data_IF_984807859633
#
_entry.id   IF_984807859633
#
_cell.length_a   1.000
_cell.length_b   1.000
_cell.length_c   1.000
_cell.angle_alpha   90.00
_cell.angle_beta   90.00
_cell.angle_gamma   90.00
#
_symmetry.space_group_name_H-M   'P 1'
#
loop_
_entity.id
_entity.type
_entity.pdbx_description
1 polymer ?
#
# COMPACT_ATOMS: atom_id res chain seq x y z
N UNK A 1 46.44 -26.55 4.20
CA UNK A 1 46.50 -27.66 5.10
C UNK A 1 44.70 -26.90 4.88
N UNK A 2 44.02 -28.41 4.63
CA UNK A 2 42.52 -28.54 4.86
C UNK A 2 42.30 -28.60 6.56
N UNK A 3 41.21 -27.54 6.37
CA UNK A 3 40.49 -28.90 7.49
C UNK A 3 38.69 -28.54 7.42
N UNK A 4 37.96 -29.40 7.05
CA UNK A 4 36.96 -29.21 7.00
C UNK A 4 36.05 -28.54 8.04
N UNK A 5 34.71 -28.21 7.73
CA UNK A 5 33.93 -27.97 9.35
C UNK A 5 32.28 -27.85 8.47
N UNK A 6 31.68 -28.89 8.57
CA UNK A 6 30.44 -29.06 8.25
C UNK A 6 29.58 -27.84 8.08
N UNK A 7 28.43 -27.49 7.04
CA UNK A 7 27.17 -26.86 6.70
C UNK A 7 26.37 -27.21 7.69
N UNK A 8 25.78 -26.91 8.65
CA UNK A 8 24.71 -27.44 9.37
C UNK A 8 23.56 -26.42 8.74
N UNK A 9 22.38 -26.90 7.84
CA UNK A 9 21.30 -25.89 7.49
C UNK A 9 20.48 -25.80 8.69
N UNK A 10 20.46 -24.19 9.24
CA UNK A 10 19.32 -23.84 9.75
C UNK A 10 18.35 -24.40 9.33
N UNK A 11 17.20 -25.13 10.25
CA UNK A 11 15.99 -25.53 9.85
C UNK A 11 15.24 -24.47 10.61
N UNK A 12 14.35 -24.29 10.48
CA UNK A 12 13.31 -22.77 11.13
C UNK A 12 12.21 -24.53 12.38
N UNK A 13 12.25 -23.65 13.69
CA UNK A 13 11.79 -24.79 14.43
C UNK A 13 10.53 -25.09 14.00
N UNK A 14 9.39 -26.49 13.80
CA UNK A 14 8.35 -26.24 13.79
C UNK A 14 7.60 -25.60 15.04
N UNK A 15 6.27 -25.01 15.00
CA UNK A 15 5.83 -24.65 16.06
C UNK A 15 4.82 -25.82 16.78
N UNK A 16 4.87 -26.18 18.23
CA UNK A 16 4.37 -27.19 19.22
C UNK A 16 3.61 -26.17 19.85
N UNK A 17 2.81 -27.17 19.72
CA UNK A 17 1.08 -26.53 20.34
C UNK A 17 1.49 -26.50 22.11
N UNK A 18 0.70 -25.92 22.51
CA UNK A 18 0.20 -26.43 23.96
C UNK A 18 -0.84 -25.58 24.48
N UNK A 19 -2.32 -25.75 24.64
CA UNK A 19 -3.15 -25.88 25.13
C UNK A 19 -3.67 -24.59 26.52
N UNK A 20 -5.15 -24.45 26.17
CA UNK A 20 -5.82 -24.26 27.02
C UNK A 20 -5.28 -23.94 28.60
N UNK A 21 -6.42 -22.45 28.98
CA UNK A 21 -7.15 -22.86 30.64
C UNK A 21 -8.14 -21.91 30.87
N UNK A 22 -8.96 -22.61 31.23
CA UNK A 22 -10.49 -21.55 31.17
C UNK A 22 -10.46 -21.88 32.97
N UNK A 23 -11.23 -20.77 33.48
CA UNK A 23 -11.68 -20.88 35.01
C UNK A 23 -11.13 -19.36 35.54
N UNK A 24 -11.78 -18.27 36.40
CA UNK A 24 -13.40 -18.60 36.77
C UNK A 24 -13.83 -16.87 36.85
N UNK A 25 -15.21 -17.11 37.10
CA UNK A 25 -15.95 -16.62 37.83
C UNK A 25 -15.71 -15.26 38.48
N UNK A 26 -15.77 -14.53 39.50
CA UNK A 26 -16.26 -14.05 41.03
C UNK A 26 -16.87 -12.44 40.78
N UNK A 27 -17.64 -12.13 41.10
CA UNK A 27 -18.36 -11.07 41.54
C UNK A 27 -18.49 -9.99 42.85
N UNK A 28 -18.46 -8.56 42.75
CA UNK A 28 -19.03 -7.85 43.71
C UNK A 28 -18.83 -6.82 43.28
N UNK A 29 -20.50 -6.26 43.11
CA UNK A 29 -20.96 -5.12 43.72
C UNK A 29 -20.57 -3.55 43.21
N UNK A 30 -21.34 -3.09 43.02
CA UNK A 30 -22.56 -1.56 43.70
C UNK A 30 -22.16 -0.94 44.28
N UNK A 31 -22.11 0.77 43.52
CA UNK A 31 -22.58 1.63 44.36
C UNK A 31 -23.38 2.98 43.40
N UNK A 32 -24.77 2.74 43.88
CA UNK A 32 -25.75 3.98 43.06
C UNK A 32 -24.98 5.28 43.23
N UNK A 33 -25.90 6.00 43.17
CA UNK A 33 -26.47 7.37 43.17
C UNK A 33 -27.35 8.03 42.28
N UNK A 34 -28.36 8.13 42.24
CA UNK A 34 -29.68 8.59 41.61
C UNK A 34 -29.53 10.44 41.32
N UNK A 35 -30.17 10.82 40.40
CA UNK A 35 -31.20 12.16 40.94
C UNK A 35 -32.25 12.46 39.65
N UNK A 36 -33.49 12.12 40.47
CA UNK A 36 -34.79 12.32 39.86
C UNK A 36 -34.95 13.78 39.92
N UNK A 37 -36.47 14.35 38.93
CA UNK A 37 -37.06 15.26 38.10
C UNK A 37 -38.09 14.67 38.14
N UNK A 38 -39.22 15.32 38.51
CA UNK A 38 -40.62 14.56 38.99
C UNK A 38 -41.60 15.10 37.75
N UNK A 39 -42.95 14.64 37.62
CA UNK A 39 -44.21 14.75 36.94
C UNK A 39 -45.35 15.97 36.19
N UNK A 40 -45.55 15.35 35.40
CA UNK A 40 -47.56 15.88 36.40
C UNK A 40 -48.40 15.02 34.85
N UNK A 41 -49.48 14.32 35.08
CA UNK A 41 -50.59 13.57 34.46
C UNK A 41 -51.72 14.40 34.11
N UNK A 42 -52.70 14.48 33.19
CA UNK A 42 -53.91 14.41 32.99
C UNK A 42 -54.49 13.42 32.40
N UNK A 43 -55.13 13.02 32.85
CA UNK A 43 -56.55 11.85 31.91
C UNK A 43 -57.54 12.70 31.43
N UNK A 44 -58.22 12.19 30.62
CA UNK A 44 -59.42 12.14 30.50
C UNK A 44 -60.01 10.90 29.54
N UNK A 45 -61.54 9.94 29.71
CA UNK A 45 -61.75 9.14 29.45
C UNK A 45 -63.21 8.86 28.70
N UNK A 46 -63.88 7.88 28.02
CA UNK A 46 -65.67 7.61 27.97
C UNK A 46 -65.82 7.77 26.51
N UNK A 47 -66.81 7.50 25.37
CA UNK A 47 -67.49 5.77 25.62
C UNK A 47 -68.25 5.28 24.63
N UNK A 48 -68.06 4.51 24.13
CA UNK A 48 -69.84 3.86 23.92
C UNK A 48 -70.49 3.82 22.18
N UNK A 49 -70.96 2.78 22.18
CA UNK A 49 -71.79 1.57 20.93
C UNK A 49 -72.94 2.13 20.19
N UNK A 50 -72.97 2.09 18.99
CA UNK A 50 -74.17 1.42 18.20
C UNK A 50 -74.16 1.08 16.93
N UNK A 51 -74.29 -0.20 16.50
CA UNK A 51 -75.10 -1.09 14.97
C UNK A 51 -76.62 -1.01 15.20
N UNK A 52 -77.09 -1.19 13.90
CA UNK A 52 -76.91 -1.72 13.03
C UNK A 52 -77.89 -1.55 11.67
N UNK A 53 -77.45 -2.64 10.91
CA UNK A 53 -78.45 -2.84 9.68
C UNK A 53 -78.29 -2.16 8.02
N UNK A 54 -77.64 -3.00 7.03
CA UNK A 54 -77.87 -3.33 6.05
C UNK A 54 -78.89 -2.72 5.12
N UNK A 55 -78.46 -2.73 3.72
CA UNK A 55 -79.06 -2.23 2.38
C UNK A 55 -78.32 -2.68 0.99
N UNK A 56 -78.82 -3.83 0.38
CA UNK A 56 -78.10 -4.58 -0.94
C UNK A 56 -78.43 -3.37 -1.79
N UNK A 57 -77.25 -2.92 -2.65
CA UNK A 57 -77.30 -2.92 -4.34
C UNK A 57 -76.21 -3.54 -5.18
N UNK A 58 -76.27 -4.20 -6.35
CA UNK A 58 -75.59 -4.86 -6.91
C UNK A 58 -74.74 -4.38 -8.07
N UNK A 59 -73.60 -5.25 -8.25
CA UNK A 59 -72.96 -4.55 -9.87
C UNK A 59 -72.08 -4.02 -10.25
N UNK A 60 -71.35 -3.57 -10.62
CA UNK A 60 -69.77 -4.26 -11.07
C UNK A 60 -68.20 -3.60 -11.65
N UNK A 61 -67.32 -4.33 -11.81
CA UNK A 61 -66.00 -3.98 -12.16
C UNK A 61 -64.86 -3.27 -11.11
N UNK A 62 -63.64 -4.63 -10.92
CA UNK A 62 -62.87 -4.72 -11.37
C UNK A 62 -61.57 -3.50 -10.85
N UNK A 63 -61.17 -3.50 -9.42
CA UNK A 63 -59.64 -3.25 -9.62
C UNK A 63 -58.81 -3.89 -8.74
N UNK A 64 -58.19 -5.19 -9.20
CA UNK A 64 -56.97 -6.13 -8.25
C UNK A 64 -56.32 -5.20 -8.10
N UNK A 65 -55.85 -5.02 -6.86
CA UNK A 65 -54.51 -4.23 -6.51
C UNK A 65 -53.69 -5.41 -6.33
N UNK A 66 -52.93 -6.11 -6.75
CA UNK A 66 -51.79 -7.01 -6.92
C UNK A 66 -50.72 -6.03 -6.51
N UNK A 67 -50.29 -5.78 -4.95
CA UNK A 67 -49.04 -4.97 -4.28
C UNK A 67 -48.35 -6.28 -4.48
N UNK A 68 -47.20 -6.05 -5.81
CA UNK A 68 -46.08 -7.38 -5.47
C UNK A 68 -45.08 -6.24 -5.30
N UNK A 69 -44.46 -7.24 -4.15
CA UNK A 69 -43.34 -6.86 -3.60
C UNK A 69 -42.19 -6.86 -4.53
N UNK A 70 -41.82 -6.10 -4.96
CA UNK A 70 -40.62 -5.88 -6.05
C UNK A 70 -39.65 -6.81 -5.17
N UNK A 71 -38.87 -8.05 -5.78
CA UNK A 71 -37.43 -8.32 -4.91
C UNK A 71 -36.35 -7.64 -5.27
N UNK A 72 -35.63 -6.79 -4.50
CA UNK A 72 -34.31 -5.99 -4.89
C UNK A 72 -33.76 -6.85 -5.15
N UNK A 73 -33.45 -7.19 -6.40
CA UNK A 73 -32.31 -7.68 -7.05
C UNK A 73 -31.15 -6.75 -7.02
N UNK A 74 -30.14 -7.65 -6.17
CA UNK A 74 -28.65 -7.06 -5.97
C UNK A 74 -27.74 -6.53 -7.20
N UNK A 75 -27.08 -5.46 -7.03
CA UNK A 75 -26.56 -4.96 -7.60
C UNK A 75 -25.08 -6.10 -8.39
N UNK A 76 -24.77 -6.73 -9.40
CA UNK A 76 -24.00 -7.65 -9.89
C UNK A 76 -23.44 -7.27 -11.77
N UNK A 77 -22.14 -7.86 -11.17
CA UNK A 77 -21.31 -7.91 -12.65
C UNK A 77 -21.76 -9.26 -13.39
N UNK A 78 -22.14 -9.04 -14.55
CA UNK A 78 -22.61 -10.24 -15.65
C UNK A 78 -20.95 -10.49 -16.37
N UNK A 79 -20.41 -9.40 -17.15
CA UNK A 79 -19.40 -9.86 -17.56
C UNK A 79 -18.38 -8.46 -18.04
N UNK A 80 -16.90 -8.75 -17.53
CA UNK A 80 -15.71 -7.32 -17.71
C UNK A 80 -14.91 -8.44 -18.98
N UNK A 81 -14.98 -6.83 -20.12
CA UNK A 81 -13.71 -7.54 -20.61
C UNK A 81 -12.80 -5.59 -20.80
N UNK A 82 -11.44 -6.58 -20.86
CA UNK A 82 -10.61 -5.35 -21.86
C UNK A 82 -10.69 -5.48 -23.04
N UNK A 83 -11.27 -4.47 -24.09
CA UNK A 83 -11.37 -4.64 -24.94
C UNK A 83 -10.11 -4.23 -25.89
N UNK A 84 -9.10 -4.67 -26.93
CA UNK A 84 -8.23 -3.82 -27.60
C UNK A 84 -8.40 -2.52 -28.09
N UNK A 85 -9.67 -2.41 -28.90
CA UNK A 85 -10.29 -1.14 -29.07
C UNK A 85 -9.96 0.07 -28.43
N UNK A 86 -10.03 -0.09 -27.32
CA UNK A 86 -9.99 0.57 -25.82
C UNK A 86 -8.53 0.55 -25.29
N UNK A 87 -7.82 -0.29 -25.38
CA UNK A 87 -6.64 -1.11 -24.38
C UNK A 87 -5.78 -0.99 -26.05
N UNK A 88 -4.91 0.00 -26.52
CA UNK A 88 -4.08 -0.63 -27.46
C UNK A 88 -3.02 -1.02 -27.48
N UNK A 89 -2.62 -1.23 -26.32
CA UNK A 89 -1.13 -1.92 -26.09
C UNK A 89 -1.94 -3.67 -26.09
N UNK A 90 -2.98 -4.48 -25.98
CA UNK A 90 -3.19 -5.37 -25.80
C UNK A 90 -2.86 -5.78 -27.36
N UNK A 91 -3.20 -7.14 -27.15
CA UNK A 91 -2.79 -8.15 -28.70
C UNK A 91 -4.29 -8.72 -29.31
N UNK A 92 -5.37 -8.93 -28.16
CA UNK A 92 -6.28 -9.05 -28.98
C UNK A 92 -7.08 -8.45 -27.35
N UNK A 93 -8.59 -8.74 -27.22
CA UNK A 93 -9.69 -8.57 -25.90
C UNK A 93 -9.41 -9.72 -24.87
N UNK A 94 -8.92 -9.24 -24.01
CA UNK A 94 -8.91 -10.00 -22.73
C UNK A 94 -10.48 -10.13 -21.75
N UNK A 95 -10.94 -10.74 -21.51
CA UNK A 95 -12.18 -11.62 -21.37
C UNK A 95 -11.73 -12.18 -19.80
N UNK A 96 -12.61 -11.54 -18.97
CA UNK A 96 -12.18 -12.29 -17.34
C UNK A 96 -13.29 -13.16 -16.65
N UNK A 97 -12.67 -13.54 -15.86
CA UNK A 97 -13.93 -14.58 -15.17
C UNK A 97 -14.47 -13.81 -13.72
N UNK A 98 -15.78 -13.53 -13.90
CA UNK A 98 -16.84 -13.18 -13.03
C UNK A 98 -16.74 -14.09 -11.84
N UNK A 99 -16.22 -14.31 -10.30
CA UNK A 99 -16.98 -15.27 -9.54
C UNK A 99 -18.11 -14.64 -8.65
N UNK A 100 -18.91 -14.74 -8.71
CA UNK A 100 -20.06 -13.82 -7.84
C UNK A 100 -20.40 -14.21 -6.46
N UNK A 101 -20.02 -15.57 -6.25
CA UNK A 101 -19.96 -16.54 -4.88
C UNK A 101 -18.36 -15.62 -4.31
N UNK A 102 -17.28 -15.81 -4.87
CA UNK A 102 -16.79 -14.98 -4.08
C UNK A 102 -16.07 -13.40 -4.23
N UNK A 103 -17.00 -12.73 -4.90
CA UNK A 103 -16.89 -11.52 -5.64
C UNK A 103 -15.26 -11.13 -6.12
N UNK A 104 -15.19 -12.52 -6.89
CA UNK A 104 -13.35 -11.68 -7.31
C UNK A 104 -13.64 -11.86 -8.95
N UNK A 105 -12.83 -10.87 -9.55
CA UNK A 105 -12.65 -10.71 -11.39
C UNK A 105 -11.12 -11.27 -10.97
N UNK A 106 -11.06 -12.08 -12.11
CA UNK A 106 -9.32 -12.48 -12.38
C UNK A 106 -8.99 -12.83 -14.14
N UNK A 107 -8.33 -12.73 -14.79
CA UNK A 107 -7.85 -13.14 -16.03
C UNK A 107 -6.67 -14.07 -15.70
N UNK A 108 -6.56 -15.41 -17.11
CA UNK A 108 -5.25 -15.86 -16.80
C UNK A 108 -4.31 -15.00 -17.97
N UNK A 109 -4.60 -14.04 -18.24
CA UNK A 109 -3.64 -12.96 -19.25
C UNK A 109 -2.63 -12.29 -17.79
N UNK A 110 -0.87 -12.70 -18.22
CA UNK A 110 -0.06 -12.01 -17.42
C UNK A 110 0.43 -10.63 -18.31
N UNK A 111 -0.14 -9.79 -17.68
CA UNK A 111 0.16 -8.34 -17.56
C UNK A 111 1.70 -7.79 -17.66
N UNK A 112 2.06 -7.74 -18.61
CA UNK A 112 3.49 -6.73 -18.08
C UNK A 112 3.05 -4.78 -18.13
N UNK A 113 3.40 -4.96 -16.75
CA UNK A 113 3.28 -3.34 -16.31
C UNK A 113 4.58 -2.38 -17.32
N UNK A 114 4.78 -2.24 -18.23
CA UNK A 114 4.91 -0.83 -18.76
C UNK A 114 3.87 -0.02 -18.16
N UNK A 115 4.53 1.03 -17.16
CA UNK A 115 3.56 1.93 -16.28
C UNK A 115 2.74 2.64 -17.22
N UNK A 116 1.52 3.16 -16.53
CA UNK A 116 0.51 3.94 -17.60
C UNK A 116 -1.07 3.39 -18.40
N UNK A 117 -0.95 2.33 -18.36
CA UNK A 117 -2.10 1.69 -19.39
C UNK A 117 -3.31 1.64 -18.32
N UNK A 118 -4.04 3.13 -18.72
CA UNK A 118 -5.74 3.46 -18.28
C UNK A 118 -6.12 1.79 -18.63
N UNK A 119 -6.44 1.21 -17.81
CA UNK A 119 -7.54 -0.01 -18.04
C UNK A 119 -8.67 0.63 -17.99
N UNK A 120 -9.41 0.78 -19.50
CA UNK A 120 -10.67 1.07 -19.61
C UNK A 120 -11.50 -0.31 -20.04
N UNK A 121 -12.36 -0.22 -18.74
CA UNK A 121 -12.98 -1.80 -18.92
C UNK A 121 -14.74 -1.92 -19.58
N UNK A 122 -14.71 -2.52 -20.49
CA UNK A 122 -16.33 -2.82 -21.07
C UNK A 122 -17.32 -3.59 -19.90
N UNK A 123 -17.85 -3.07 -18.86
CA UNK A 123 -18.31 -3.65 -17.96
C UNK A 123 -19.92 -4.22 -18.11
N UNK A 124 -20.23 -4.89 -18.00
CA UNK A 124 -22.27 -5.44 -18.30
C UNK A 124 -22.29 -5.50 -16.44
N UNK A 125 -23.64 -4.69 -16.16
CA UNK A 125 -24.01 -4.85 -14.88
C UNK A 125 -25.62 -4.51 -15.10
N UNK A 126 -26.52 -4.97 -13.64
CA UNK A 126 -27.63 -4.79 -13.56
C UNK A 126 -27.87 -3.33 -12.53
N UNK A 127 -26.86 -3.10 -12.08
CA UNK A 127 -26.84 -1.70 -11.16
C UNK A 127 -26.86 -0.80 -11.84
N UNK A 128 -27.03 0.57 -11.54
CA UNK A 128 -27.30 2.04 -11.58
C UNK A 128 -25.65 2.70 -12.46
N UNK A 129 -24.60 2.20 -11.97
CA UNK A 129 -22.96 2.51 -12.18
C UNK A 129 -21.92 1.41 -11.34
N UNK A 130 -20.78 1.75 -11.81
CA UNK A 130 -19.94 1.29 -11.36
C UNK A 130 -19.03 2.22 -11.03
N UNK A 131 -18.44 1.86 -10.19
CA UNK A 131 -16.86 2.85 -9.22
C UNK A 131 -15.69 2.02 -8.87
N UNK A 132 -14.28 2.57 -9.20
CA UNK A 132 -13.16 2.24 -8.66
C UNK A 132 -12.74 3.45 -7.19
N UNK A 133 -13.28 3.08 -6.06
CA UNK A 133 -13.61 3.80 -4.90
C UNK A 133 -14.62 4.70 -5.02
N UNK A 134 -14.50 5.74 -5.54
CA UNK A 134 -15.58 7.30 -5.27
C UNK A 134 -15.40 7.49 -7.28
N UNK A 135 -14.93 6.75 -7.85
CA UNK A 135 -14.51 7.29 -9.68
C UNK A 135 -15.08 6.34 -10.36
N UNK A 136 -16.13 6.96 -11.28
CA UNK A 136 -16.75 6.21 -12.22
C UNK A 136 -15.88 5.21 -12.91
N UNK A 137 -15.74 4.37 -13.62
CA UNK A 137 -15.51 3.73 -14.19
C UNK A 137 -15.94 2.72 -15.64
N UNK A 138 -15.50 3.11 -16.57
CA UNK A 138 -15.95 2.67 -18.02
C UNK A 138 -14.89 2.25 -19.54
N UNK A 139 -15.57 2.17 -20.32
CA UNK A 139 -14.57 2.44 -21.64
C UNK A 139 -14.10 4.18 -21.85
N UNK A 140 -14.30 5.20 -20.99
CA UNK A 140 -13.52 6.44 -21.05
C UNK A 140 -12.83 6.56 -19.88
N UNK A 141 -13.45 6.24 -18.65
CA UNK A 141 -13.36 6.13 -17.71
C UNK A 141 -12.05 4.97 -16.64
N UNK A 142 -10.77 5.29 -16.58
CA UNK A 142 -10.09 3.91 -16.47
C UNK A 142 -10.00 3.66 -15.10
N UNK A 143 -9.49 2.05 -15.39
CA UNK A 143 -9.79 1.81 -13.42
C UNK A 143 -8.44 1.68 -13.40
N UNK A 144 -7.75 2.50 -12.02
CA UNK A 144 -7.06 2.56 -11.76
C UNK A 144 -6.51 1.31 -10.05
N UNK A 145 -5.58 0.92 -10.51
CA UNK A 145 -5.47 -0.46 -10.00
C UNK A 145 -4.84 0.03 -8.20
N UNK A 146 -3.78 0.96 -8.58
CA UNK A 146 -2.84 1.50 -7.52
C UNK A 146 -3.94 2.33 -6.75
N UNK A 147 -4.87 3.26 -7.19
CA UNK A 147 -6.00 3.80 -6.16
C UNK A 147 -6.68 2.72 -5.31
N UNK A 148 -7.02 1.51 -6.12
CA UNK A 148 -8.28 0.47 -5.17
C UNK A 148 -8.03 -0.33 -6.29
N UNK A 149 -7.57 -1.87 -5.65
CA UNK A 149 -8.02 -3.26 -6.51
C UNK A 149 -9.35 -3.78 -6.33
N UNK A 150 -10.51 -2.62 -6.36
CA UNK A 150 -11.83 -2.75 -6.03
C UNK A 150 -12.69 -2.55 -6.89
N UNK A 151 -13.78 -2.74 -7.28
CA UNK A 151 -14.90 -2.48 -8.18
C UNK A 151 -16.03 -2.53 -7.38
N UNK A 152 -16.94 -1.47 -7.44
CA UNK A 152 -17.99 -1.26 -6.89
C UNK A 152 -19.05 -1.45 -8.09
N UNK A 153 -20.35 -2.11 -7.55
CA UNK A 153 -21.47 -1.76 -8.39
C UNK A 153 -22.21 -1.31 -7.69
N UNK A 154 -23.33 -0.12 -7.90
CA UNK A 154 -24.31 1.02 -7.47
C UNK A 154 -25.44 0.21 -7.71
N UNK A 155 -26.41 -0.43 -7.39
CA UNK A 155 -27.88 -0.55 -7.44
C UNK A 155 -28.68 0.32 -6.66
N UNK A 156 -29.92 0.14 -7.43
CA UNK A 156 -30.98 1.34 -6.41
C UNK A 156 -30.81 1.28 -4.67
N UNK A 157 -31.63 1.80 -4.33
CA UNK A 157 -31.11 2.62 -2.98
C UNK A 157 -29.96 2.27 -2.04
N UNK A 158 -28.83 2.62 -2.94
CA UNK A 158 -27.35 2.38 -2.42
C UNK A 158 -27.12 0.99 -2.10
N UNK A 159 -27.68 0.35 -2.64
CA UNK A 159 -27.02 -1.36 -2.40
C UNK A 159 -25.90 -1.07 -3.18
N UNK A 160 -25.17 -2.03 -2.75
CA UNK A 160 -23.74 -2.60 -3.22
C UNK A 160 -22.86 -3.37 -2.87
N UNK A 161 -22.63 -3.68 -4.54
CA UNK A 161 -21.78 -5.27 -4.39
C UNK A 161 -20.23 -4.83 -4.55
N UNK A 162 -19.39 -5.71 -4.02
CA UNK A 162 -18.10 -5.13 -4.48
C UNK A 162 -17.06 -6.43 -4.73
N UNK A 163 -16.26 -6.12 -5.55
CA UNK A 163 -15.71 -7.17 -6.70
C UNK A 163 -14.19 -6.93 -6.22
N UNK A 164 -13.32 -7.76 -6.12
CA UNK A 164 -11.80 -7.69 -6.05
C UNK A 164 -11.18 -7.87 -7.22
N UNK A 165 -10.72 -7.36 -8.17
CA UNK A 165 -10.04 -7.54 -9.31
C UNK A 165 -8.62 -8.39 -8.67
N UNK A 166 -7.96 -9.30 -9.47
CA UNK A 166 -6.87 -10.14 -9.31
C UNK A 166 -6.18 -10.00 -11.05
N UNK A 167 -4.79 -9.23 -11.21
CA UNK A 167 -4.71 -9.12 -12.31
C UNK A 167 -3.04 -10.19 -12.08
N UNK A 168 -3.02 -10.61 -13.33
CA UNK A 168 -1.63 -11.69 -12.88
C UNK A 168 -0.55 -10.49 -13.02
N UNK A 169 0.71 -10.34 -12.96
CA UNK A 169 1.51 -9.09 -12.86
C UNK A 169 2.99 -10.36 -13.75
N UNK A 170 3.61 -10.26 -14.31
CA UNK A 170 4.78 -10.56 -15.01
C UNK A 170 5.93 -9.70 -14.15
N UNK A 171 6.11 -10.73 -12.93
CA UNK A 171 7.30 -10.05 -12.12
C UNK A 171 8.09 -11.00 -12.67
N UNK A 172 9.08 -9.92 -13.22
CA UNK A 172 10.75 -10.29 -13.64
C UNK A 172 11.46 -10.73 -11.98
N UNK A 173 11.56 -11.17 -11.33
CA UNK A 173 11.73 -11.75 -9.76
C UNK A 173 12.31 -10.63 -9.30
N UNK A 174 11.88 -8.78 -9.14
CA UNK A 174 12.15 -8.22 -8.36
C UNK A 174 11.03 -7.77 -7.56
N UNK A 175 11.05 -7.10 -6.18
CA UNK A 175 9.97 -6.09 -5.60
C UNK A 175 10.03 -4.91 -6.77
N UNK A 176 8.87 -4.42 -6.74
CA UNK A 176 8.40 -3.57 -7.14
C UNK A 176 7.86 -2.16 -6.39
N UNK A 177 8.37 -0.86 -6.55
CA UNK A 177 8.21 0.56 -6.17
C UNK A 177 7.53 0.77 -6.82
N UNK A 178 6.11 1.68 -6.17
CA UNK A 178 5.37 2.87 -7.30
C UNK A 178 5.74 3.96 -6.46
N UNK A 179 5.87 5.14 -7.13
CA UNK A 179 6.26 6.22 -5.99
C UNK A 179 4.89 7.25 -7.07
N UNK A 180 3.95 8.27 -6.29
CA UNK A 180 3.02 9.06 -7.08
C UNK A 180 3.42 10.15 -6.68
N UNK A 181 3.74 11.49 -7.39
CA UNK A 181 3.78 13.06 -6.61
C UNK A 181 2.27 13.09 -6.97
N UNK A 182 2.05 14.58 -5.48
CA UNK A 182 0.97 14.92 -5.64
C UNK A 182 0.28 15.24 -7.15
N UNK A 183 1.78 16.44 -7.58
CA UNK A 183 1.42 16.56 -8.85
C UNK A 183 1.34 15.96 -10.20
N UNK A 184 1.27 14.65 -9.58
CA UNK A 184 2.05 14.04 -11.05
C UNK A 184 3.11 14.44 -11.86
N UNK A 185 3.48 15.08 -11.56
CA UNK A 185 5.13 15.66 -12.22
C UNK A 185 6.19 15.50 -11.88
N UNK A 186 7.08 14.88 -12.67
CA UNK A 186 8.47 14.31 -11.85
C UNK A 186 8.95 15.37 -10.86
N UNK A 187 9.82 14.36 -10.05
CA UNK A 187 11.12 15.42 -9.37
C UNK A 187 11.97 16.56 -9.79
N UNK A 188 12.13 17.45 -9.51
CA UNK A 188 13.47 18.21 -10.19
C UNK A 188 14.30 17.81 -9.32
N UNK A 189 15.44 17.98 -10.28
CA UNK A 189 17.09 18.14 -9.83
C UNK A 189 17.66 18.64 -8.53
N UNK A 190 16.77 19.93 -8.13
CA UNK A 190 17.09 20.80 -7.04
C UNK A 190 15.55 20.91 -6.46
N UNK A 191 14.94 20.51 -6.39
CA UNK A 191 13.75 20.60 -5.79
C UNK A 191 13.66 19.59 -4.33
N UNK A 192 13.16 20.55 -3.73
CA UNK A 192 13.19 20.22 -2.02
C UNK A 192 11.86 19.01 -2.08
N UNK A 193 11.54 18.51 -1.21
CA UNK A 193 10.68 17.27 -0.95
C UNK A 193 9.34 17.52 -1.24
N UNK A 194 9.07 16.41 -2.19
CA UNK A 194 7.96 16.96 -2.70
C UNK A 194 6.76 15.73 -2.35
N UNK A 195 5.33 16.11 -1.95
CA UNK A 195 4.75 15.11 -1.46
C UNK A 195 4.20 14.44 -2.29
N UNK A 196 3.72 13.27 -2.13
CA UNK A 196 3.24 11.77 -2.58
C UNK A 196 2.76 10.67 -1.96
N UNK A 197 2.77 9.79 -2.53
CA UNK A 197 2.44 8.31 -2.01
C UNK A 197 3.40 7.47 -2.36
N UNK A 198 4.27 5.69 -1.10
CA UNK A 198 4.73 5.23 -2.29
C UNK A 198 3.95 3.71 -1.76
N UNK A 199 4.20 2.65 -2.97
CA UNK A 199 3.66 1.55 -2.63
C UNK A 199 4.34 0.63 -2.92
N UNK A 200 4.74 -0.99 -2.42
CA UNK A 200 5.75 -1.22 -2.25
C UNK A 200 4.87 -2.92 -2.91
N UNK A 201 5.59 -3.79 -3.57
CA UNK A 201 4.84 -4.62 -3.61
C UNK A 201 6.43 -5.83 -3.29
N UNK A 202 6.15 -6.66 -3.25
CA UNK A 202 7.17 -7.86 -2.98
C UNK A 202 7.27 -8.88 -4.32
N UNK A 203 7.94 -9.19 -4.77
CA UNK A 203 8.68 -9.78 -5.65
C UNK A 203 7.47 -11.17 -6.58
N UNK A 204 6.33 -11.72 -5.43
CA UNK A 204 5.83 -12.52 -5.64
C UNK A 204 3.91 -11.71 -6.16
N UNK A 205 4.41 -10.20 -6.43
CA UNK A 205 2.95 -8.92 -6.24
C UNK A 205 2.06 -9.08 -5.17
N UNK A 206 2.70 -9.73 -3.86
CA UNK A 206 2.13 -9.27 -2.57
C UNK A 206 1.89 -7.96 -2.30
N UNK A 207 0.99 -7.38 -1.95
CA UNK A 207 1.21 -5.63 -1.70
C UNK A 207 1.80 -5.38 -0.13
N UNK A 208 2.75 -5.07 -0.13
CA UNK A 208 4.08 -4.86 1.24
C UNK A 208 3.40 -3.89 2.24
N UNK A 209 3.28 -2.95 1.01
CA UNK A 209 3.52 -1.33 2.24
C UNK A 209 2.56 -0.26 0.92
N UNK A 210 1.59 0.56 1.61
CA UNK A 210 1.37 1.85 0.64
C UNK A 210 1.12 2.64 1.62
N UNK A 211 1.89 3.88 1.51
CA UNK A 211 1.69 4.86 2.62
C UNK A 211 2.27 6.61 1.90
N UNK A 212 1.22 7.50 2.69
CA UNK A 212 1.79 9.19 1.89
C UNK A 212 3.91 9.03 2.76
N UNK A 213 4.40 9.49 1.56
CA UNK A 213 5.60 9.82 2.12
C UNK A 213 6.14 11.70 1.04
N UNK A 214 7.16 11.86 1.28
CA UNK A 214 7.76 12.92 0.42
C UNK A 214 9.34 12.19 -0.11
N UNK A 215 9.28 12.91 -1.79
CA UNK A 215 10.64 12.57 -2.32
C UNK A 215 11.36 13.97 -2.84
N UNK A 216 12.44 13.61 -3.17
CA UNK A 216 13.59 14.14 -3.22
C UNK A 216 14.58 13.97 -4.04
N UNK A 217 14.98 14.60 -5.19
CA UNK A 217 16.32 13.87 -5.63
C UNK A 217 17.41 13.94 -4.88
N UNK A 218 18.71 13.16 -4.49
CA UNK A 218 19.75 13.18 -3.71
C UNK A 218 20.99 12.71 -4.82
N UNK A 219 22.05 12.89 -3.65
CA UNK A 219 23.52 13.14 -3.99
C UNK A 219 23.79 14.20 -4.75
N UNK A 220 25.31 14.39 -5.19
CA UNK A 220 25.76 15.29 -5.31
C UNK A 220 26.50 15.26 -6.57
N UNK A 221 27.20 14.87 -7.05
CA UNK A 221 27.63 14.65 -8.66
C UNK A 221 26.56 14.14 -9.61
N UNK A 222 25.86 13.08 -8.79
CA UNK A 222 24.99 12.46 -9.21
C UNK A 222 23.45 12.28 -9.77
N UNK A 223 23.28 13.90 -9.24
CA UNK A 223 22.37 14.53 -9.71
C UNK A 223 22.55 15.31 -11.34
N UNK A 224 23.47 15.14 -11.59
CA UNK A 224 24.16 15.48 -13.50
C UNK A 224 23.55 14.55 -13.97
N UNK A 225 23.36 13.28 -13.85
CA UNK A 225 22.90 11.54 -14.48
C UNK A 225 21.66 12.17 -15.11
N UNK A 226 21.97 11.58 -16.43
CA UNK A 226 20.20 11.14 -16.59
C UNK A 226 19.25 10.12 -15.71
N UNK A 227 19.94 9.34 -15.23
CA UNK A 227 19.10 8.50 -13.79
C UNK A 227 19.64 9.29 -12.65
N UNK A 228 18.34 9.49 -12.15
CA UNK A 228 18.56 9.93 -10.85
C UNK A 228 17.78 9.20 -9.58
N UNK A 229 19.06 9.77 -8.46
CA UNK A 229 19.09 8.90 -7.47
C UNK A 229 17.78 9.90 -6.25
N UNK A 230 17.04 9.41 -5.16
CA UNK A 230 15.95 9.57 -4.62
C UNK A 230 16.48 9.38 -3.42
N UNK A 231 15.86 10.25 -2.26
CA UNK A 231 16.01 9.82 -0.93
C UNK A 231 14.30 10.01 -0.73
N UNK A 232 13.74 9.54 -0.11
CA UNK A 232 12.00 8.79 0.37
C UNK A 232 12.17 9.25 1.58
N UNK A 233 11.14 10.11 2.27
CA UNK A 233 10.46 10.55 3.82
C UNK A 233 9.10 9.78 3.80
N UNK A 234 8.96 9.01 4.55
CA UNK A 234 7.68 8.16 5.14
C UNK A 234 7.23 9.08 6.52
N UNK A 235 6.42 9.65 6.47
CA UNK A 235 5.42 9.94 7.37
C UNK A 235 5.50 9.57 8.39
N UNK A 236 5.12 7.90 8.62
CA UNK A 236 5.44 6.83 9.37
C UNK A 236 6.55 6.26 9.71
N UNK A 237 7.28 5.66 10.80
CA UNK A 237 8.49 4.71 10.57
C UNK A 237 7.60 3.65 9.91
N UNK A 238 8.02 2.91 9.02
CA UNK A 238 7.82 1.64 8.82
C UNK A 238 9.21 0.98 7.89
N UNK A 239 8.88 -0.56 8.16
CA UNK A 239 10.31 -1.30 7.37
C UNK A 239 9.47 -1.66 5.91
N UNK A 240 10.76 -2.23 5.36
CA UNK A 240 10.00 -2.01 3.51
C UNK A 240 11.48 -3.23 3.39
N UNK A 241 10.31 -4.03 2.79
CA UNK A 241 11.11 -5.22 1.81
C UNK A 241 11.70 -6.25 3.20
N UNK A 242 11.26 -6.07 4.32
CA UNK A 242 11.79 -6.91 5.53
C UNK A 242 13.19 -6.48 6.02
N UNK A 243 12.81 -4.80 5.71
CA UNK A 243 14.61 -4.55 6.53
C UNK A 243 13.65 -3.59 7.59
N UNK A 244 14.73 -3.13 8.56
CA UNK A 244 14.40 -2.72 10.02
C UNK A 244 13.57 -1.12 9.83
N UNK A 245 12.61 -1.18 10.61
CA UNK A 245 11.52 0.16 10.32
C UNK A 245 12.48 1.66 10.36
N UNK A 246 12.56 2.33 9.52
CA UNK A 246 12.98 3.57 9.39
C UNK A 246 11.61 4.40 8.57
N UNK A 247 12.14 5.92 9.13
CA UNK A 247 11.21 6.88 7.95
C UNK A 247 11.93 7.41 6.30
N UNK A 248 13.17 7.09 6.60
CA UNK A 248 14.17 7.53 5.71
C UNK A 248 14.88 6.75 4.81
N UNK A 249 14.44 6.81 3.32
CA UNK A 249 14.98 5.59 2.94
C UNK A 249 15.65 5.78 1.32
N UNK A 250 16.29 5.70 0.60
CA UNK A 250 17.37 5.80 -0.42
C UNK A 250 16.85 5.06 -1.48
N UNK A 251 16.91 5.57 -2.95
CA UNK A 251 16.48 5.04 -3.93
C UNK A 251 18.12 5.08 -4.69
N UNK A 252 18.60 4.14 -4.97
CA UNK A 252 20.13 4.71 -5.53
C UNK A 252 19.91 3.92 -7.10
N UNK A 253 20.33 4.70 -8.26
CA UNK A 253 20.03 4.56 -9.64
C UNK A 253 21.03 3.90 -10.01
N UNK A 254 22.87 3.75 -8.97
CA UNK A 254 23.88 3.06 -9.80
C UNK A 254 24.16 3.76 -11.15
N UNK A 255 23.86 5.03 -11.60
CA UNK A 255 23.92 4.96 -13.01
C UNK A 255 25.25 4.66 -13.35
N UNK A 256 26.44 5.32 -12.70
CA UNK A 256 27.51 5.64 -13.10
C UNK A 256 28.54 3.68 -13.10
N UNK A 257 27.52 3.17 -12.13
CA UNK A 257 27.95 1.39 -12.29
C UNK A 257 27.38 0.52 -13.38
N UNK A 258 28.10 0.02 -14.05
CA UNK A 258 27.62 0.04 -15.72
C UNK A 258 27.18 -1.67 -15.05
N UNK A 259 27.16 -2.44 -13.76
CA UNK A 259 26.80 -3.48 -13.66
C UNK A 259 25.86 -3.18 -12.36
N UNK A 260 24.95 -2.32 -11.72
CA UNK A 260 24.39 -1.64 -10.98
C UNK A 260 24.65 -2.29 -9.79
N UNK A 261 25.99 -3.33 -9.08
CA UNK A 261 25.89 -4.28 -8.31
C UNK A 261 26.66 -3.99 -7.72
N UNK A 262 27.96 -2.90 -7.97
CA UNK A 262 28.86 -2.96 -7.02
C UNK A 262 28.70 -2.30 -5.48
N UNK A 263 27.87 -1.66 -5.16
CA UNK A 263 27.27 -1.45 -4.06
C UNK A 263 26.72 -2.66 -3.27
N UNK A 264 25.95 -3.09 -3.63
CA UNK A 264 24.92 -4.54 -2.98
C UNK A 264 26.04 -5.44 -3.09
N UNK A 265 26.80 -5.77 -3.77
CA UNK A 265 27.96 -6.69 -3.64
C UNK A 265 29.04 -6.45 -2.23
N UNK A 266 29.37 -5.10 -2.03
CA UNK A 266 30.20 -4.44 -1.21
C UNK A 266 29.29 -4.63 0.28
N UNK A 267 28.35 -4.17 0.09
CA UNK A 267 27.78 -4.28 1.60
C UNK A 267 27.35 -6.03 1.82
N UNK A 268 26.93 -6.89 0.95
CA UNK A 268 26.69 -8.33 1.42
C UNK A 268 27.93 -8.84 1.77
N UNK A 269 29.16 -8.43 0.96
CA UNK A 269 30.73 -9.23 1.68
C UNK A 269 30.99 -8.58 3.04
N UNK A 270 30.44 -7.42 3.39
CA UNK A 270 30.68 -6.42 4.84
C UNK A 270 30.02 -7.36 5.72
N UNK A 271 28.59 -8.09 5.01
CA UNK A 271 27.75 -8.32 6.40
C UNK A 271 28.28 -9.80 6.53
N UNK A 272 29.36 -10.36 5.47
CA UNK A 272 30.11 -11.69 6.11
C UNK A 272 30.87 -11.30 6.68
N UNK A 273 31.38 -10.62 7.67
CA UNK A 273 32.48 -10.14 8.55
C UNK A 273 32.37 -10.15 9.62
N UNK A 274 32.44 -10.50 10.65
CA UNK A 274 32.22 -10.99 12.07
C UNK A 274 32.30 -9.59 12.90
N UNK A 275 33.61 -8.11 12.22
CA UNK A 275 33.90 -7.30 12.78
C UNK A 275 32.79 -6.14 12.72
N UNK A 276 31.97 -6.40 11.58
CA UNK A 276 31.51 -4.91 11.01
C UNK A 276 30.18 -4.99 11.84
N UNK A 277 29.69 -4.15 12.62
CA UNK A 277 28.78 -3.53 13.67
C UNK A 277 27.27 -3.81 13.04
N UNK A 278 27.44 -2.37 11.86
CA UNK A 278 26.41 -2.25 10.76
C UNK A 278 26.89 -2.23 9.06
N UNK A 279 26.39 -2.94 8.36
CA UNK A 279 26.49 -2.62 7.19
C UNK A 279 24.65 -2.25 6.79
N UNK A 280 24.68 -1.34 5.44
CA UNK A 280 23.22 -0.72 4.83
C UNK A 280 22.39 -2.06 4.92
N UNK A 281 21.37 -2.58 5.00
CA UNK A 281 20.54 -3.16 4.59
C UNK A 281 19.68 -2.73 2.95
N UNK A 282 20.12 -3.39 1.64
CA UNK A 282 19.98 -2.60 0.60
C UNK A 282 19.52 -4.47 -0.53
N UNK A 283 18.22 -4.30 -0.86
CA UNK A 283 17.95 -4.67 -2.15
C UNK A 283 17.40 -4.06 -3.56
N UNK A 284 17.37 -4.80 -4.74
CA UNK A 284 16.93 -4.45 -6.21
C UNK A 284 15.55 -3.89 -6.09
N UNK A 285 15.14 -3.18 -6.61
CA UNK A 285 13.66 -3.14 -7.04
C UNK A 285 13.97 -2.49 -8.48
N UNK A 286 12.47 -3.15 -8.85
CA UNK A 286 11.81 -2.31 -10.04
C UNK A 286 11.14 -0.64 -9.81
N UNK A 287 11.45 0.02 -10.06
CA UNK A 287 10.78 1.85 -9.81
C UNK A 287 10.23 2.03 -10.89
N UNK A 288 9.04 2.78 -10.58
CA UNK A 288 8.20 3.19 -11.05
C UNK A 288 7.48 4.90 -10.56
N UNK A 289 7.27 5.70 -11.61
CA UNK A 289 7.59 7.20 -10.70
C UNK A 289 6.25 7.79 -11.66
N UNK A 290 5.22 8.44 -10.98
CA UNK A 290 3.98 8.57 -11.62
C UNK A 290 3.71 8.00 -13.11
N UNK A 291 3.20 6.38 -13.02
CA UNK A 291 3.26 5.67 -13.61
C UNK A 291 4.34 5.98 -14.92
N UNK A 292 5.92 6.35 -14.93
CA UNK A 292 6.38 5.80 -15.68
C UNK A 292 7.60 5.00 -15.42
N UNK A 293 8.12 3.79 -16.07
CA UNK A 293 9.13 3.58 -15.46
C UNK A 293 10.60 3.58 -15.38
N UNK A 294 11.24 4.01 -14.59
CA UNK A 294 12.64 4.86 -14.61
C UNK A 294 13.46 3.61 -14.11
N UNK A 295 13.15 2.21 -14.57
CA UNK A 295 14.10 1.13 -14.31
C UNK A 295 14.50 0.77 -12.59
N UNK A 296 15.41 -0.21 -12.91
CA UNK A 296 15.95 -1.29 -11.42
C UNK A 296 17.06 -0.09 -11.20
N UNK A 297 16.50 -0.11 -9.42
CA UNK A 297 17.33 0.93 -8.45
C UNK A 297 17.27 -0.07 -7.25
N UNK A 298 18.56 0.33 -6.77
CA UNK A 298 18.84 -0.31 -5.30
C UNK A 298 17.97 0.26 -4.57
N UNK A 299 17.28 -0.07 -3.58
CA UNK A 299 16.19 0.49 -2.03
C UNK A 299 16.97 -0.43 -0.79
N UNK A 300 17.10 0.76 -0.09
CA UNK A 300 17.31 0.22 1.57
C UNK A 300 17.89 1.48 2.29
N UNK A 301 18.49 1.33 2.86
CA UNK A 301 19.06 2.36 3.86
C UNK A 301 19.84 3.46 3.87
N UNK A 302 18.94 4.89 4.46
CA UNK A 302 19.58 6.07 4.23
C UNK A 302 20.17 5.75 5.88
N UNK A 303 22.06 5.48 5.74
CA UNK A 303 22.76 5.74 6.78
C UNK A 303 22.40 7.24 7.97
N UNK A 304 22.25 6.98 9.18
CA UNK A 304 21.56 7.70 9.93
C UNK A 304 21.84 6.92 11.49
N UNK A 305 21.89 8.23 12.63
CA UNK A 305 21.52 7.68 13.81
C UNK A 305 20.40 7.03 14.36
N UNK A 306 20.14 5.77 14.09
CA UNK A 306 19.25 5.15 14.47
C UNK A 306 19.63 3.63 15.46
N UNK A 307 18.20 2.83 15.93
CA UNK A 307 19.09 1.39 16.32
C UNK A 307 18.97 0.61 15.60
N UNK A 308 17.89 0.38 14.61
CA UNK A 308 17.96 -0.43 13.27
C UNK A 308 18.86 0.05 12.44
N UNK A 309 19.79 1.15 12.57
CA UNK A 309 20.90 1.47 11.50
C UNK A 309 22.27 1.86 12.32
N UNK A 310 22.95 2.80 12.39
CA UNK A 310 23.95 3.08 13.02
C UNK A 310 23.84 3.31 14.73
N UNK A 311 23.81 2.68 15.40
CA UNK A 311 22.85 2.76 16.69
C UNK A 311 24.09 2.97 18.09
N UNK A 312 23.84 4.72 17.61
CA UNK A 312 25.34 5.65 18.48
C UNK A 312 24.12 6.47 19.02
N UNK A 313 25.06 7.27 20.56
CA UNK A 313 24.24 8.10 21.06
C UNK A 313 24.00 9.36 20.13
N UNK A 314 22.68 10.20 20.30
CA UNK A 314 22.89 11.15 19.57
C UNK A 314 23.31 12.80 20.31
N UNK A 315 23.99 13.51 20.11
CA UNK A 315 23.66 14.76 20.82
C UNK A 315 24.45 14.97 22.20
N UNK A 316 25.30 13.71 22.45
CA UNK A 316 26.04 13.70 23.91
C UNK A 316 27.40 14.59 23.60
N UNK A 317 26.77 14.93 25.30
CA UNK A 317 27.93 16.65 25.54
C UNK A 317 29.49 15.34 26.18
N UNK A 318 29.41 14.50 25.93
CA UNK A 318 30.71 13.66 26.68
C UNK A 318 31.36 13.25 25.27
N UNK A 319 33.22 13.39 25.73
CA UNK A 319 34.30 13.16 24.33
C UNK A 319 34.04 11.54 24.19
N UNK A 320 33.59 10.85 25.09
CA UNK A 320 33.74 9.64 25.16
C UNK A 320 32.52 9.02 24.63
N UNK A 321 32.16 9.02 23.55
CA UNK A 321 30.69 8.70 22.53
C UNK A 321 30.99 8.28 21.44
N UNK A 322 29.77 7.44 20.82
CA UNK A 322 30.13 7.21 19.05
C UNK A 322 29.72 8.37 18.16
N UNK A 323 30.85 8.52 17.28
CA UNK A 323 30.58 9.26 16.35
C UNK A 323 30.26 9.00 14.86
N UNK A 324 29.64 9.48 13.91
CA UNK A 324 29.13 9.43 12.42
C UNK A 324 29.96 10.33 11.57
N UNK A 325 30.91 9.58 11.42
CA UNK A 325 31.76 9.99 9.84
C UNK A 325 32.07 10.05 8.69
N UNK A 326 32.22 11.16 7.77
CA UNK A 326 31.53 10.63 6.45
C UNK A 326 33.53 10.98 6.16
N UNK A 327 34.25 10.10 5.34
CA UNK A 327 35.37 10.08 4.35
C UNK A 327 34.87 11.83 3.19
N UNK A 328 35.22 12.63 3.13
CA UNK A 328 35.06 13.75 2.45
C UNK A 328 36.14 14.39 2.03
N UNK A 329 36.51 14.15 0.84
CA UNK A 329 37.51 14.83 -0.05
C UNK A 329 36.86 16.18 -0.58
N UNK A 330 36.08 16.51 -0.41
CA UNK A 330 35.84 17.95 -0.30
C UNK A 330 35.65 19.05 0.98
N UNK A 331 36.17 18.23 2.35
CA UNK A 331 35.53 18.53 3.51
C UNK A 331 36.20 20.35 3.98
N UNK A 332 37.44 20.19 3.11
CA UNK A 332 37.98 21.70 2.85
C UNK A 332 37.44 22.59 2.01
N UNK A 333 36.85 22.70 1.40
CA UNK A 333 35.64 23.02 -0.04
C UNK A 333 34.50 24.02 0.92
N UNK A 334 34.21 22.71 1.97
CA UNK A 334 33.13 23.06 2.56
C UNK A 334 33.19 24.01 3.75
N UNK A 335 31.93 24.36 4.09
CA UNK A 335 32.23 24.99 5.69
C UNK A 335 31.79 23.54 6.66
N UNK A 336 32.41 22.65 6.43
CA UNK A 336 32.03 21.89 7.55
C UNK A 336 33.40 21.67 8.63
N UNK A 337 33.10 21.09 9.96
CA UNK A 337 33.98 20.36 10.99
C UNK A 337 34.59 19.00 10.15
N UNK A 338 35.78 19.29 9.88
CA UNK A 338 36.51 18.34 9.26
C UNK A 338 38.31 17.99 10.10
N UNK A 339 38.66 16.71 10.14
CA UNK A 339 40.10 16.65 10.68
C UNK A 339 40.76 15.31 9.21
N UNK A 340 42.00 15.17 9.48
CA UNK A 340 42.65 14.35 8.22
C UNK A 340 43.18 13.28 9.33
N UNK A 341 42.86 12.36 8.83
CA UNK A 341 43.70 10.85 9.11
C UNK A 341 44.77 10.33 7.43
N UNK A 342 46.16 9.72 8.10
CA UNK A 342 46.71 8.98 7.37
C UNK A 342 46.10 9.84 5.54
N UNK A 343 46.20 11.00 5.76
CA UNK A 343 45.53 11.84 4.24
C UNK A 343 44.32 11.65 3.62
N UNK A 344 44.01 11.25 4.68
CA UNK A 344 41.73 11.20 4.42
C UNK A 344 41.44 12.32 5.04
N UNK A 345 40.36 13.30 4.40
CA UNK A 345 39.51 14.15 5.39
C UNK A 345 38.24 13.18 5.77
N UNK A 346 37.82 13.64 7.17
CA UNK A 346 36.56 13.14 7.69
C UNK A 346 35.73 14.24 7.80
N UNK A 347 34.60 14.14 7.63
CA UNK A 347 33.83 15.48 8.27
C UNK A 347 32.77 14.91 9.35
N UNK A 348 32.87 15.67 10.30
CA UNK A 348 31.75 15.72 11.64
C UNK A 348 30.61 16.16 11.18
#
# INVERSE_FOLDING_TARGET
>A
FCTESSFEYYSLPESDDMTESQESLESSSVSETSEDFSDTVTEQSSEISEEPEISEVSYDESSTDESSTEEIEKPEITSIVLKKKNNPYLKEDIVFEVNTQNKTISSSFEFTYAQNTDLYFTITHNGERVENGKEPIDEKNSFLLWRSNKITVVGKNNLQTVYTVSLREKNYGLPVVYINTDSGKSVGKYDDYVNGSVSVFSKKGANLYGKPMKIRVRGNSTRTHPKLSYRIKLDEKSGVLGMGSAKNWVLLANHSDKSLMRNLCAFYLAEQFSGITYTPSMQFAEVYLNNEYIGVYTIGDHLQVQENRVDIEEGSSKTDTGYFLECDVRAAEEDRRYFEVSGMLFSV
#
